data_IF_997852153866
#
_entry.id   IF_997852153866
#
_cell.length_a   1.000
_cell.length_b   1.000
_cell.length_c   1.000
_cell.angle_alpha   90.00
_cell.angle_beta   90.00
_cell.angle_gamma   90.00
#
_symmetry.space_group_name_H-M   'P 1'
#
loop_
_entity.id
_entity.type
_entity.pdbx_description
1 polymer ?
#
# COMPACT_ATOMS: atom_id res chain seq x y z
N UNK A 1 -5.07 -5.18 -8.48
CA UNK A 1 -4.21 -4.82 -7.68
C UNK A 1 -3.15 -5.25 -7.30
N UNK A 2 -1.26 -4.59 -7.00
CA UNK A 2 -0.87 -5.30 -6.55
C UNK A 2 -0.68 -5.13 -5.13
N UNK A 3 -0.24 -5.89 -4.48
CA UNK A 3 -0.11 -5.79 -2.30
C UNK A 3 1.27 -6.52 -2.59
N UNK A 4 1.56 -6.09 -1.67
CA UNK A 4 3.52 -6.84 -1.22
C UNK A 4 3.46 -6.76 0.76
N UNK A 5 3.41 -7.53 0.86
CA UNK A 5 3.59 -7.05 2.46
C UNK A 5 2.22 -7.31 3.44
N UNK A 6 2.40 -7.10 4.40
CA UNK A 6 0.93 -6.40 5.45
C UNK A 6 0.59 -5.68 5.14
N UNK A 7 -0.75 -5.91 4.45
CA UNK A 7 -1.16 -4.82 4.43
C UNK A 7 -2.74 -4.35 5.43
N UNK A 8 -2.59 -3.21 5.93
CA UNK A 8 -4.08 -3.35 7.10
C UNK A 8 -5.35 -2.27 6.92
N UNK A 9 -6.58 -3.08 6.71
CA UNK A 9 -7.85 -1.86 5.74
C UNK A 9 -8.48 -2.57 7.18
N UNK A 10 -8.47 -1.06 7.70
CA UNK A 10 -9.67 -1.15 9.03
C UNK A 10 -11.11 -1.34 8.37
N UNK A 11 -12.20 -1.48 9.02
CA UNK A 11 -13.48 -1.95 8.93
C UNK A 11 -13.96 -0.88 8.38
N UNK A 12 -13.37 0.89 9.23
CA UNK A 12 -14.52 2.03 8.82
C UNK A 12 -14.08 2.11 7.54
N UNK A 13 -12.86 1.57 6.25
CA UNK A 13 -11.87 1.55 5.65
C UNK A 13 -12.56 0.35 4.69
N UNK A 14 -13.61 -0.41 4.68
CA UNK A 14 -13.48 -1.59 4.27
C UNK A 14 -14.01 -1.48 2.50
N UNK A 15 -14.56 -0.02 2.34
CA UNK A 15 -14.80 0.48 1.09
C UNK A 15 -13.83 1.54 0.30
N UNK A 16 -12.78 1.66 0.66
CA UNK A 16 -12.04 2.41 0.56
C UNK A 16 -11.25 1.61 -0.56
N UNK A 17 -10.77 2.18 -1.28
CA UNK A 17 -9.14 2.05 -2.31
C UNK A 17 -7.81 2.66 -1.31
N UNK A 18 -6.87 1.19 -1.82
CA UNK A 18 -5.66 1.07 -1.14
C UNK A 18 -4.72 1.39 -1.75
N UNK A 19 -3.92 2.26 -2.28
CA UNK A 19 -2.65 2.05 -3.69
C UNK A 19 -1.43 2.22 -2.70
N UNK A 20 -0.71 1.31 -3.04
CA UNK A 20 1.00 1.62 -2.50
C UNK A 20 1.46 2.15 -3.18
N UNK A 21 1.84 3.36 -2.57
CA UNK A 21 2.76 4.19 -3.26
C UNK A 21 4.37 3.80 -3.27
N UNK A 22 4.43 2.98 -2.12
CA UNK A 22 5.91 2.94 -1.61
C UNK A 22 5.86 1.36 -0.41
N UNK A 23 6.45 0.56 -0.45
CA UNK A 23 6.78 -0.81 0.29
C UNK A 23 7.28 -0.39 1.65
N UNK A 24 7.15 -0.61 2.70
CA UNK A 24 8.02 -0.32 3.73
C UNK A 24 7.51 1.17 4.28
N UNK A 25 8.49 1.44 5.37
CA UNK A 25 8.42 3.17 5.91
C UNK A 25 9.83 3.47 5.45
N UNK A 26 10.42 4.65 5.24
CA UNK A 26 11.82 5.09 5.49
C UNK A 26 11.85 5.30 6.71
N UNK A 27 11.34 5.37 7.64
CA UNK A 27 11.56 6.06 8.81
C UNK A 27 11.57 5.05 9.90
N UNK A 28 11.10 3.82 9.69
CA UNK A 28 10.76 2.71 10.42
C UNK A 28 11.27 2.32 12.25
N UNK A 29 11.04 3.23 12.88
CA UNK A 29 11.45 3.49 13.92
C UNK A 29 10.86 3.64 15.12
N UNK A 30 9.01 3.62 14.71
CA UNK A 30 7.96 4.13 15.53
C UNK A 30 7.63 2.85 16.55
N UNK A 31 8.02 2.77 18.09
CA UNK A 31 7.29 1.94 18.81
C UNK A 31 6.25 1.34 18.76
N UNK A 32 5.11 2.31 17.97
CA UNK A 32 3.41 1.50 17.97
C UNK A 32 3.70 0.80 16.37
N UNK A 33 4.75 1.24 15.76
CA UNK A 33 4.10 0.40 14.36
C UNK A 33 5.13 -0.14 14.24
N UNK A 34 4.07 -1.83 13.88
CA UNK A 34 4.77 -3.35 13.61
C UNK A 34 4.24 -3.54 12.26
N UNK A 35 3.71 -2.99 11.57
CA UNK A 35 3.77 -3.27 10.26
C UNK A 35 4.99 -3.22 9.02
N UNK A 36 5.42 -2.71 9.60
CA UNK A 36 6.67 -2.32 8.31
C UNK A 36 8.23 -2.90 8.94
N UNK A 37 8.37 -3.30 10.05
CA UNK A 37 9.70 -3.93 11.17
C UNK A 37 10.16 -4.26 10.68
N UNK A 38 9.95 -5.57 9.45
CA UNK A 38 10.54 -6.44 8.83
C UNK A 38 10.60 -6.78 7.35
N UNK A 39 10.14 -5.07 6.64
CA UNK A 39 9.69 -4.43 5.41
C UNK A 39 11.03 -3.79 4.87
N UNK A 40 11.85 -4.16 4.17
CA UNK A 40 12.94 -3.22 3.47
C UNK A 40 12.10 -2.38 2.56
N UNK A 41 12.83 -0.76 2.78
CA UNK A 41 11.93 -0.04 2.25
C UNK A 41 12.04 0.28 0.98
N UNK A 42 11.17 0.49 -0.09
CA UNK A 42 10.93 0.84 -1.73
C UNK A 42 10.57 1.41 -2.29
N UNK A 43 10.59 2.74 -3.29
CA UNK A 43 9.67 3.10 -3.76
C UNK A 43 9.24 2.78 -5.15
N UNK A 44 7.98 2.52 -5.32
CA UNK A 44 7.09 1.89 -6.54
C UNK A 44 7.53 2.66 -7.66
N UNK A 45 7.40 2.39 -8.78
CA UNK A 45 8.00 2.82 -10.02
C UNK A 45 6.33 3.72 -10.37
N UNK A 46 5.76 4.97 -10.43
CA UNK A 46 4.78 5.41 -10.89
C UNK A 46 3.53 4.85 -11.48
N UNK A 47 4.90 4.15 -13.11
CA UNK A 47 3.89 3.60 -13.57
C UNK A 47 3.08 2.51 -13.23
N UNK A 48 3.49 1.47 -12.45
CA UNK A 48 2.69 0.29 -11.54
C UNK A 48 1.83 1.07 -10.86
N UNK A 49 1.85 2.54 -10.22
CA UNK A 49 1.08 2.79 -9.32
C UNK A 49 -0.12 3.67 -10.25
N UNK A 50 -0.16 3.80 -11.63
CA UNK A 50 -0.80 4.80 -12.34
C UNK A 50 -1.65 2.97 -12.96
N UNK A 51 -0.95 2.09 -13.37
CA UNK A 51 -1.41 0.89 -13.56
C UNK A 51 -3.05 -0.02 -12.81
N UNK A 52 -2.29 0.47 -11.39
CA UNK A 52 -2.83 -0.17 -10.20
C UNK A 52 -4.47 0.81 -10.00
N UNK A 53 -4.44 2.00 -10.70
CA UNK A 53 -5.32 3.06 -10.47
C UNK A 53 -6.02 2.91 -11.84
N UNK A 54 -5.66 2.69 -12.81
CA UNK A 54 -6.49 1.99 -14.34
C UNK A 54 -7.11 0.59 -13.38
N UNK A 55 -6.45 -0.33 -13.26
CA UNK A 55 -7.25 -1.51 -12.78
C UNK A 55 -8.34 -1.19 -11.42
N UNK A 56 -8.23 -0.76 -10.37
CA UNK A 56 -9.24 -0.24 -9.63
C UNK A 56 -10.03 0.58 -10.25
N UNK A 57 -10.19 1.50 -11.16
CA UNK A 57 -11.17 2.25 -12.18
C UNK A 57 -12.22 1.35 -13.12
N UNK A 58 -11.27 0.11 -13.81
CA UNK A 58 -11.95 -0.77 -14.38
C UNK A 58 -12.83 -2.29 -13.80
N UNK A 59 -12.40 -2.20 -12.50
CA UNK A 59 -13.14 -3.07 -11.67
C UNK A 59 -14.01 -2.55 -11.01
N UNK A 60 -14.25 -1.30 -10.21
CA UNK A 60 -14.83 -0.77 -9.68
C UNK A 60 -15.44 0.77 -10.20
N UNK A 61 -15.07 1.63 -11.06
CA UNK A 61 -16.06 2.55 -11.97
C UNK A 61 -17.00 2.10 -13.12
#
# INVERSE_FOLDING_TARGET
MRYEGMVYRPPSEAQSLIIQATIGCPHNRCTFCSLYKNTKFRIRPVKEIKEDLQMARDYYG
#
